data_IF_745416771270
#
_entry.id   IF_745416771270
#
_cell.length_a   1.000
_cell.length_b   1.000
_cell.length_c   1.000
_cell.angle_alpha   90.00
_cell.angle_beta   90.00
_cell.angle_gamma   90.00
#
_symmetry.space_group_name_H-M   'P 1'
#
loop_
_entity.id
_entity.type
_entity.pdbx_description
1 polymer ?
#
# COMPACT_ATOMS: atom_id res chain seq x y z
N UNK A 1 59.33 16.89 -25.90
CA UNK A 1 57.92 16.19 -25.45
C UNK A 1 57.61 16.21 -24.31
N UNK A 2 56.52 17.50 -23.85
CA UNK A 2 56.29 17.47 -22.16
C UNK A 2 55.16 16.69 -22.23
N UNK A 3 54.73 15.62 -21.12
CA UNK A 3 53.67 14.69 -20.83
C UNK A 3 53.14 15.81 -20.09
N UNK A 4 51.70 15.92 -19.45
CA UNK A 4 50.54 16.99 -19.06
C UNK A 4 49.83 15.95 -18.40
N UNK A 5 50.24 15.56 -17.17
CA UNK A 5 49.05 14.83 -16.48
C UNK A 5 47.80 15.18 -16.03
N UNK A 6 46.79 15.17 -16.58
CA UNK A 6 45.53 15.45 -15.89
C UNK A 6 44.76 14.90 -14.57
N UNK A 7 44.75 15.17 -13.68
CA UNK A 7 44.27 14.59 -12.75
C UNK A 7 42.67 14.67 -12.96
N UNK A 8 41.59 13.57 -13.10
CA UNK A 8 40.80 13.12 -13.27
C UNK A 8 39.94 13.47 -11.98
N UNK A 9 39.12 14.08 -11.13
CA UNK A 9 38.31 14.45 -10.53
C UNK A 9 37.00 13.44 -10.67
N UNK A 10 37.33 12.23 -9.79
CA UNK A 10 35.95 11.31 -9.77
C UNK A 10 35.12 12.36 -8.68
N UNK A 11 33.91 12.79 -9.04
CA UNK A 11 32.60 13.17 -8.14
C UNK A 11 31.91 11.88 -7.73
N UNK A 12 32.06 11.61 -6.55
CA UNK A 12 31.03 10.68 -5.84
C UNK A 12 30.41 11.27 -5.17
N UNK A 13 29.00 10.76 -6.10
CA UNK A 13 28.06 10.70 -5.87
C UNK A 13 27.71 9.87 -4.89
N UNK A 14 27.12 10.74 -3.39
CA UNK A 14 26.41 9.63 -2.49
C UNK A 14 24.65 9.90 -2.75
N UNK A 15 24.56 8.93 -3.53
CA UNK A 15 23.21 8.81 -2.93
C UNK A 15 22.54 8.81 -1.31
N UNK A 16 22.13 9.85 -1.09
CA UNK A 16 21.37 9.89 0.39
C UNK A 16 20.48 9.17 0.02
N UNK A 17 20.36 7.71 1.23
CA UNK A 17 18.99 6.94 1.24
C UNK A 17 17.86 8.43 1.92
N UNK A 18 17.49 8.65 1.16
CA UNK A 18 15.59 9.14 1.76
C UNK A 18 15.02 7.60 2.52
N UNK A 19 15.61 7.66 3.71
CA UNK A 19 14.88 6.71 5.08
C UNK A 19 13.68 7.87 5.01
N UNK A 20 12.20 7.44 5.08
CA UNK A 20 11.30 8.37 5.90
C UNK A 20 11.61 8.74 7.31
N UNK A 21 11.28 9.54 7.37
CA UNK A 21 11.70 9.80 8.82
C UNK A 21 10.83 9.26 10.18
N UNK A 22 11.02 8.77 11.06
CA UNK A 22 10.68 8.02 12.09
C UNK A 22 10.77 8.71 13.28
N UNK A 23 11.37 10.67 13.28
CA UNK A 23 11.52 11.34 14.18
C UNK A 23 10.19 11.66 14.54
N UNK A 24 10.28 11.67 16.13
CA UNK A 24 8.63 12.64 16.75
C UNK A 24 8.85 13.86 17.13
N UNK A 25 8.15 14.86 16.39
CA UNK A 25 7.70 15.81 17.03
C UNK A 25 6.17 16.34 17.94
N UNK A 26 5.77 17.61 18.40
CA UNK A 26 4.72 17.79 18.88
C UNK A 26 4.02 18.74 17.35
N UNK A 27 2.70 17.91 17.86
CA UNK A 27 1.66 19.43 16.74
C UNK A 27 2.37 20.26 17.05
N UNK A 28 1.93 20.84 18.68
CA UNK A 28 1.93 22.49 19.04
C UNK A 28 3.53 23.13 18.56
N UNK A 29 4.37 22.66 18.23
CA UNK A 29 5.80 22.81 17.95
C UNK A 29 5.44 23.30 16.37
N UNK A 30 4.53 22.99 15.50
CA UNK A 30 4.76 23.61 13.94
C UNK A 30 3.37 23.97 13.87
N UNK A 31 3.62 25.34 12.40
CA UNK A 31 2.49 25.46 11.60
C UNK A 31 1.74 24.40 10.91
N UNK A 32 0.39 24.07 11.40
CA UNK A 32 -0.87 23.80 11.07
C UNK A 32 -0.72 23.55 9.59
N UNK A 33 -0.79 24.51 8.67
CA UNK A 33 -1.35 24.38 7.58
C UNK A 33 0.38 23.90 6.81
N UNK A 34 1.47 23.42 7.43
CA UNK A 34 2.58 22.56 6.69
C UNK A 34 2.53 21.00 7.06
N UNK A 35 1.68 20.68 7.67
CA UNK A 35 0.90 19.27 8.10
C UNK A 35 0.58 17.92 6.64
N UNK A 36 1.67 17.81 6.21
CA UNK A 36 1.10 16.56 5.47
C UNK A 36 0.67 15.01 6.14
N UNK A 37 -0.69 14.70 5.58
CA UNK A 37 -1.53 13.74 5.75
C UNK A 37 -1.06 12.24 4.94
N UNK A 38 -0.98 11.11 5.30
CA UNK A 38 -0.58 10.18 5.16
C UNK A 38 -1.04 9.10 5.98
N UNK A 39 -1.63 8.59 4.80
CA UNK A 39 -3.31 7.54 5.17
C UNK A 39 -3.15 6.31 4.62
N UNK A 40 -2.71 5.14 5.36
CA UNK A 40 -2.85 3.68 4.64
C UNK A 40 -3.58 3.09 5.23
N UNK A 41 -4.19 2.22 3.93
CA UNK A 41 -5.22 1.42 4.57
C UNK A 41 -5.11 -0.05 4.24
N UNK A 42 -4.64 -1.44 4.90
CA UNK A 42 -4.48 -2.37 3.95
C UNK A 42 -5.62 -3.50 4.75
N UNK A 43 -5.48 -4.62 3.91
CA UNK A 43 -5.95 -6.25 4.86
C UNK A 43 -5.68 -7.45 3.48
N UNK A 44 -5.72 -8.34 3.65
CA UNK A 44 -5.29 -9.64 2.82
C UNK A 44 -6.76 -10.54 3.54
N UNK A 45 -6.83 -11.22 1.91
CA UNK A 45 -8.30 -12.22 1.80
C UNK A 45 -7.71 -13.16 3.19
N UNK A 46 -8.87 -13.95 3.85
CA UNK A 46 -8.23 -14.91 5.05
C UNK A 46 -7.69 -14.20 6.55
N UNK A 47 -7.08 -12.98 6.42
CA UNK A 47 -7.02 -11.88 7.75
C UNK A 47 -8.18 -11.56 8.32
N UNK A 48 -7.88 -12.01 9.79
CA UNK A 48 -9.02 -11.35 10.79
C UNK A 48 -9.54 -9.76 10.68
N UNK A 49 -8.51 -8.93 10.31
CA UNK A 49 -8.92 -7.75 10.20
C UNK A 49 -8.35 -6.56 8.93
N UNK A 50 -8.84 -5.86 8.77
CA UNK A 50 -8.42 -4.54 8.25
C UNK A 50 -7.53 -3.82 8.98
N UNK A 51 -6.72 -3.00 8.53
CA UNK A 51 -6.09 -2.18 9.40
C UNK A 51 -5.55 -0.70 8.75
N UNK A 52 -6.23 0.61 9.77
CA UNK A 52 -5.69 1.59 8.76
C UNK A 52 -5.44 2.43 10.18
N UNK A 53 -4.03 3.17 9.32
CA UNK A 53 -2.90 3.96 10.10
C UNK A 53 -2.72 5.51 9.07
N UNK A 54 -2.74 6.02 9.81
CA UNK A 54 -2.70 7.35 9.99
C UNK A 54 -1.56 7.77 10.38
N UNK A 55 -0.97 9.05 9.76
CA UNK A 55 -0.30 9.92 10.19
C UNK A 55 0.22 10.94 9.33
N UNK A 56 0.63 11.95 10.36
CA UNK A 56 0.72 13.60 10.17
C UNK A 56 2.33 14.36 10.71
N UNK A 57 2.57 14.57 9.57
CA UNK A 57 4.26 14.63 8.93
C UNK A 57 4.17 16.41 8.92
N UNK A 58 5.06 16.63 9.48
CA UNK A 58 6.03 18.13 9.02
C UNK A 58 7.16 18.47 8.06
N UNK A 59 7.18 19.18 7.06
CA UNK A 59 8.52 18.84 5.85
C UNK A 59 7.69 17.81 4.75
N UNK A 60 6.25 17.43 4.77
CA UNK A 60 6.06 16.41 3.56
C UNK A 60 6.04 14.97 4.29
N UNK A 61 6.12 13.83 2.93
CA UNK A 61 6.00 12.36 3.18
C UNK A 61 6.90 11.38 3.34
N UNK A 62 7.90 12.69 3.41
CA UNK A 62 8.98 11.62 4.47
C UNK A 62 9.77 12.57 5.60
N UNK A 63 8.92 13.52 6.07
CA UNK A 63 9.02 14.38 7.35
C UNK A 63 8.91 13.82 8.58
N UNK A 64 9.25 14.72 9.55
CA UNK A 64 9.07 14.35 10.96
C UNK A 64 7.41 14.00 11.26
N UNK A 65 7.25 12.82 12.05
CA UNK A 65 5.61 12.45 12.75
C UNK A 65 5.62 13.36 13.84
N UNK A 66 4.22 13.67 13.92
CA UNK A 66 3.63 14.52 14.60
C UNK A 66 2.53 13.46 16.04
N UNK A 67 3.19 13.66 17.12
CA UNK A 67 1.45 13.70 18.22
C UNK A 67 1.33 14.82 18.07
N UNK A 68 -0.32 14.85 17.82
CA UNK A 68 -1.82 15.44 17.63
C UNK A 68 -1.48 15.62 19.29
N UNK A 69 -1.44 16.94 19.55
CA UNK A 69 -1.75 17.90 21.03
C UNK A 69 -3.07 18.32 21.11
N UNK A 70 -3.82 18.26 22.07
CA UNK A 70 -5.12 19.41 22.09
C UNK A 70 -4.74 20.67 21.50
N UNK A 71 -5.86 21.24 20.68
CA UNK A 71 -7.34 20.41 20.17
C UNK A 71 -7.32 19.64 19.24
N UNK A 72 -5.83 19.10 18.40
CA UNK A 72 -5.79 17.90 17.78
C UNK A 72 -6.24 16.74 17.80
N UNK A 73 -6.95 15.90 16.84
CA UNK A 73 -7.35 15.18 16.95
C UNK A 73 -7.82 14.44 15.87
N UNK A 74 -8.05 13.12 15.40
CA UNK A 74 -8.32 12.21 14.45
C UNK A 74 -9.56 11.38 14.87
N UNK A 75 -10.31 11.25 13.80
CA UNK A 75 -11.42 10.10 14.07
C UNK A 75 -11.42 9.70 13.01
N UNK A 76 -11.68 8.33 12.80
CA UNK A 76 -12.11 6.97 12.15
C UNK A 76 -13.77 6.90 12.22
N UNK A 77 -15.18 7.42 11.19
CA UNK A 77 -16.04 6.57 11.65
C UNK A 77 -16.70 7.23 12.91
N UNK A 78 -16.16 8.40 13.00
CA UNK A 78 -16.63 9.39 14.44
C UNK A 78 -15.96 8.78 15.61
N UNK A 79 -14.97 7.53 15.41
CA UNK A 79 -14.54 7.30 16.98
C UNK A 79 -13.02 7.61 16.75
N UNK A 80 -12.73 8.79 18.23
CA UNK A 80 -11.80 8.93 17.73
C UNK A 80 -10.36 8.42 17.93
N UNK A 81 -9.33 8.06 17.43
CA UNK A 81 -8.11 7.38 17.51
C UNK A 81 -7.16 7.69 18.04
N UNK A 82 -6.74 7.18 19.51
CA UNK A 82 -5.69 7.56 20.10
C UNK A 82 -4.09 7.40 19.71
N UNK A 83 -3.23 8.01 19.91
CA UNK A 83 -1.65 8.14 19.44
C UNK A 83 -0.99 6.78 20.04
N UNK A 84 -0.50 6.19 18.68
CA UNK A 84 0.59 4.91 19.50
C UNK A 84 1.87 5.46 18.71
N UNK A 85 2.98 4.57 19.30
CA UNK A 85 4.60 5.71 18.49
C UNK A 85 5.46 3.95 18.62
N UNK A 86 6.20 4.21 18.07
CA UNK A 86 7.34 2.85 17.59
C UNK A 86 8.94 3.71 17.27
N UNK A 87 10.10 3.69 17.85
CA UNK A 87 11.21 4.02 17.36
C UNK A 87 10.99 3.99 15.47
N UNK A 88 10.87 2.74 15.01
CA UNK A 88 11.01 2.66 13.73
C UNK A 88 10.11 3.70 12.43
N UNK A 89 8.25 3.53 13.35
CA UNK A 89 7.89 4.35 12.40
C UNK A 89 7.74 5.54 12.93
N UNK A 90 7.93 6.53 14.34
CA UNK A 90 7.01 7.88 14.75
C UNK A 90 5.99 7.58 15.36
N UNK A 91 5.41 8.37 15.72
CA UNK A 91 4.13 8.43 15.40
C UNK A 91 2.98 8.41 14.72
N UNK A 92 2.36 7.75 15.38
CA UNK A 92 1.00 7.26 14.21
C UNK A 92 -0.16 6.71 15.09
N UNK A 93 -1.29 6.73 14.53
CA UNK A 93 -3.16 6.75 14.85
C UNK A 93 -3.25 5.30 14.00
N UNK A 94 -3.59 4.48 14.86
CA UNK A 94 -3.56 3.10 13.97
C UNK A 94 -5.33 2.34 14.71
N UNK A 95 -5.94 1.77 13.58
CA UNK A 95 -7.42 1.67 14.35
C UNK A 95 -6.97 0.12 13.14
N UNK A 96 -8.21 -0.93 14.23
CA UNK A 96 -8.15 -2.38 13.42
C UNK A 96 -9.72 -2.78 13.86
N UNK A 97 -10.12 -3.08 12.83
CA UNK A 97 -11.22 -4.12 12.91
C UNK A 97 -11.68 -4.77 11.81
N UNK A 98 -12.20 -6.24 12.68
CA UNK A 98 -12.48 -7.01 11.65
C UNK A 98 -13.05 -6.95 10.08
N UNK A 99 -12.39 -7.52 9.38
CA UNK A 99 -12.69 -7.50 7.80
C UNK A 99 -13.67 -7.23 7.17
N UNK A 100 -14.77 -8.31 8.16
CA UNK A 100 -16.14 -8.01 7.37
C UNK A 100 -17.08 -7.08 7.94
N UNK A 101 -16.41 -6.16 8.87
CA UNK A 101 -17.14 -5.42 9.30
C UNK A 101 -16.79 -3.99 8.72
N UNK A 102 -15.42 -4.02 7.91
CA UNK A 102 -14.66 -2.78 7.72
C UNK A 102 -15.14 -3.07 6.11
N UNK A 103 -15.41 -3.78 5.37
CA UNK A 103 -16.03 -3.55 4.09
C UNK A 103 -17.23 -2.36 3.56
N UNK A 104 -16.68 -1.18 3.13
CA UNK A 104 -17.81 -0.26 2.78
C UNK A 104 -17.31 1.21 2.76
N UNK A 105 -18.07 2.22 3.10
CA UNK A 105 -17.83 3.43 3.07
C UNK A 105 -17.20 3.59 4.40
N UNK A 106 -16.19 5.01 4.56
CA UNK A 106 -15.59 5.22 5.67
C UNK A 106 -15.75 6.65 5.48
N UNK A 107 -14.83 7.52 6.59
CA UNK A 107 -14.71 8.61 6.51
C UNK A 107 -13.45 8.68 7.70
N UNK A 108 -12.82 9.40 7.62
CA UNK A 108 -11.42 10.31 8.25
C UNK A 108 -12.08 11.43 8.69
N UNK A 109 -11.72 12.18 9.78
CA UNK A 109 -11.53 13.56 9.96
C UNK A 109 -10.86 13.84 10.75
N UNK A 110 -9.72 15.16 10.41
CA UNK A 110 -8.93 15.22 11.03
C UNK A 110 -9.36 16.62 11.83
N UNK A 111 -9.02 17.21 13.17
CA UNK A 111 -9.27 18.60 13.62
C UNK A 111 -7.73 19.05 13.85
N UNK A 112 -7.23 20.55 13.67
CA UNK A 112 -6.37 20.54 13.82
C UNK A 112 -5.92 21.41 15.23
N UNK A 113 -4.88 22.57 15.01
CA UNK A 113 -4.44 23.33 16.36
C UNK A 113 -5.16 24.47 16.83
N UNK A 114 -5.91 24.91 15.40
CA UNK A 114 -6.57 25.85 15.19
C UNK A 114 -8.12 25.50 15.59
N UNK A 115 -8.39 24.26 15.39
CA UNK A 115 -9.92 23.83 15.56
C UNK A 115 -10.46 23.67 13.88
N UNK A 116 -9.43 23.85 12.65
CA UNK A 116 -10.05 23.13 11.24
C UNK A 116 -10.21 22.01 11.31
N UNK A 117 -11.13 21.64 10.55
CA UNK A 117 -11.49 20.28 10.35
C UNK A 117 -11.15 19.88 8.59
N UNK A 118 -10.68 18.62 8.46
CA UNK A 118 -10.30 18.40 7.11
C UNK A 118 -11.17 16.88 7.41
N UNK A 119 -11.92 16.35 6.27
CA UNK A 119 -12.49 15.46 6.14
C UNK A 119 -12.41 14.89 5.00
N UNK A 120 -12.27 13.13 4.94
CA UNK A 120 -11.77 12.49 3.98
C UNK A 120 -12.62 11.02 3.99
N UNK A 121 -13.48 11.15 2.86
CA UNK A 121 -14.10 9.76 2.52
C UNK A 121 -13.49 8.87 2.10
N UNK A 122 -13.46 7.50 1.79
CA UNK A 122 -13.42 6.38 1.15
C UNK A 122 -14.36 4.82 1.24
N UNK A 123 -14.03 4.67 0.35
CA UNK A 123 -14.40 3.21 0.29
C UNK A 123 -13.64 1.92 0.40
N UNK A 124 -13.69 1.17 1.11
CA UNK A 124 -12.82 0.05 1.25
C UNK A 124 -13.47 -0.92 0.66
N UNK A 125 -13.26 -1.52 -0.28
CA UNK A 125 -13.86 -2.89 -1.19
C UNK A 125 -12.95 -4.53 -1.04
N UNK A 126 -13.14 -5.13 -0.71
CA UNK A 126 -12.45 -6.36 -0.45
C UNK A 126 -12.47 -7.26 -1.84
N UNK A 127 -11.80 -8.07 -2.20
CA UNK A 127 -12.25 -8.97 -3.46
C UNK A 127 -11.61 -10.21 -3.45
N UNK A 128 -12.16 -11.21 -4.14
CA UNK A 128 -11.60 -12.95 -4.26
C UNK A 128 -11.88 -13.30 -5.04
N UNK A 129 -11.26 -15.02 -5.31
CA UNK A 129 -12.18 -15.63 -6.66
C UNK A 129 -13.13 -15.97 -6.60
N UNK A 130 -13.93 -15.85 -7.59
CA UNK A 130 -14.89 -16.79 -7.65
C UNK A 130 -15.42 -17.61 -9.05
N UNK A 131 -15.55 -18.80 -9.07
CA UNK A 131 -14.76 -19.74 -8.58
C UNK A 131 -13.58 -19.91 -7.92
N UNK A 132 -13.05 -20.30 -6.90
CA UNK A 132 -12.07 -20.29 -6.28
C UNK A 132 -10.58 -21.23 -7.05
N UNK A 133 -9.83 -21.14 -7.61
CA UNK A 133 -9.13 -21.95 -8.35
C UNK A 133 -8.43 -23.38 -7.35
N UNK A 134 -8.27 -24.30 -8.32
CA UNK A 134 -7.79 -25.76 -7.85
C UNK A 134 -6.70 -25.89 -7.37
N UNK A 135 -6.24 -26.76 -6.59
CA UNK A 135 -4.86 -26.67 -6.03
C UNK A 135 -4.10 -27.45 -6.64
N UNK A 136 -4.47 -28.19 -8.05
CA UNK A 136 -3.71 -28.90 -9.00
C UNK A 136 -3.85 -27.71 -10.46
N UNK A 137 -3.32 -27.69 -11.40
CA UNK A 137 -3.36 -26.64 -12.52
C UNK A 137 -2.72 -27.51 -13.55
N UNK A 138 -2.71 -27.33 -14.80
CA UNK A 138 -1.99 -27.53 -15.91
C UNK A 138 -1.67 -26.46 -16.43
N UNK A 139 -0.39 -26.54 -17.62
CA UNK A 139 -0.05 -25.36 -18.21
C UNK A 139 -1.28 -25.09 -18.98
N UNK A 140 -2.02 -24.96 -19.10
CA UNK A 140 -2.95 -24.18 -20.11
C UNK A 140 -3.31 -22.52 -19.71
N UNK A 141 -4.27 -21.80 -20.47
CA UNK A 141 -4.57 -20.76 -20.03
C UNK A 141 -5.55 -21.14 -18.67
N UNK A 142 -5.24 -19.61 -17.82
CA UNK A 142 -5.93 -19.90 -16.14
C UNK A 142 -6.18 -18.29 -16.79
N UNK A 143 -7.65 -18.55 -16.31
CA UNK A 143 -8.89 -17.63 -16.22
C UNK A 143 -9.33 -17.49 -14.38
N UNK A 144 -9.10 -16.60 -14.22
CA UNK A 144 -9.33 -15.81 -13.16
C UNK A 144 -10.02 -14.90 -13.08
N UNK A 145 -11.36 -15.01 -12.50
CA UNK A 145 -12.67 -14.32 -12.52
C UNK A 145 -12.50 -14.01 -10.64
N UNK A 146 -13.15 -12.59 -11.16
CA UNK A 146 -12.81 -12.09 -9.11
C UNK A 146 -14.39 -11.34 -9.30
N UNK A 147 -14.72 -11.41 -7.62
CA UNK A 147 -15.76 -10.94 -6.76
C UNK A 147 -15.47 -9.75 -6.28
N UNK A 148 -16.06 -8.66 -6.32
CA UNK A 148 -15.22 -7.67 -5.62
C UNK A 148 -14.70 -6.63 -6.54
N UNK A 149 -13.85 -6.62 -7.42
CA UNK A 149 -13.28 -5.99 -8.73
C UNK A 149 -14.53 -5.25 -9.60
N UNK A 150 -14.04 -4.36 -10.35
CA UNK A 150 -14.65 -3.74 -11.87
C UNK A 150 -13.51 -3.85 -12.71
N UNK A 151 -14.12 -4.00 -14.13
CA UNK A 151 -13.44 -3.70 -15.24
C UNK A 151 -12.44 -1.98 -14.97
N UNK A 152 -11.33 -2.55 -15.95
CA UNK A 152 -10.42 -1.50 -15.97
C UNK A 152 -9.40 -0.81 -14.54
N UNK A 153 -9.54 -1.76 -13.30
CA UNK A 153 -9.20 -1.79 -12.49
C UNK A 153 -7.50 -2.69 -12.27
N UNK A 154 -6.48 -1.80 -12.32
CA UNK A 154 -4.78 -2.61 -12.73
C UNK A 154 -4.71 -3.54 -11.36
N UNK A 155 -4.27 -4.64 -11.74
CA UNK A 155 -4.47 -5.64 -10.30
C UNK A 155 -2.64 -6.35 -10.75
N UNK A 156 -1.65 -5.89 -9.29
CA UNK A 156 -0.51 -6.78 -9.79
C UNK A 156 -0.78 -8.59 -9.61
N UNK A 157 -0.34 -9.36 -10.44
CA UNK A 157 0.15 -10.76 -10.25
C UNK A 157 1.01 -10.81 -10.25
N UNK A 158 1.12 -11.32 -9.25
CA UNK A 158 2.48 -12.50 -8.86
C UNK A 158 2.63 -14.21 -8.49
N UNK A 159 3.37 -14.54 -9.73
CA UNK A 159 3.46 -15.79 -9.41
C UNK A 159 4.80 -16.43 -8.99
N UNK A 160 5.35 -17.11 -8.73
CA UNK A 160 6.63 -17.69 -7.80
C UNK A 160 6.71 -19.45 -7.74
N UNK A 161 7.33 -19.66 -8.37
CA UNK A 161 7.97 -21.28 -8.53
C UNK A 161 8.76 -21.65 -6.80
N UNK A 162 9.39 -22.61 -6.37
CA UNK A 162 10.44 -22.77 -5.55
C UNK A 162 11.94 -23.08 -5.85
N UNK A 163 12.17 -22.95 -7.35
CA UNK A 163 13.11 -23.59 -8.33
C UNK A 163 13.79 -21.78 -8.10
N UNK A 164 15.61 -21.34 -8.04
CA UNK A 164 15.73 -20.29 -8.06
C UNK A 164 16.16 -20.29 -9.65
N UNK A 165 16.02 -20.96 -10.59
CA UNK A 165 16.26 -20.80 -11.61
C UNK A 165 15.14 -20.29 -13.04
N UNK A 166 14.39 -20.65 -12.34
CA UNK A 166 12.91 -20.24 -13.10
C UNK A 166 12.43 -18.67 -12.89
N UNK A 167 11.80 -17.65 -13.78
CA UNK A 167 11.42 -16.71 -13.58
C UNK A 167 9.93 -16.49 -13.25
N UNK A 168 9.92 -15.83 -12.29
CA UNK A 168 8.64 -15.32 -11.81
C UNK A 168 7.63 -14.53 -12.79
N UNK A 169 6.90 -14.85 -12.80
CA UNK A 169 5.78 -13.88 -12.82
C UNK A 169 5.13 -12.80 -12.17
N UNK A 170 5.44 -11.43 -12.58
CA UNK A 170 5.41 -10.13 -11.65
C UNK A 170 4.99 -9.02 -12.91
N UNK A 171 3.50 -8.72 -13.20
CA UNK A 171 3.21 -8.17 -13.71
C UNK A 171 1.39 -7.25 -13.55
N UNK A 172 1.85 -6.29 -14.04
CA UNK A 172 0.44 -5.95 -13.42
C UNK A 172 -0.48 -5.84 -14.60
N UNK A 173 -1.64 -6.11 -14.59
CA UNK A 173 -2.26 -6.48 -15.68
C UNK A 173 -3.92 -6.30 -15.17
N UNK A 174 -4.67 -5.51 -16.27
CA UNK A 174 -6.14 -5.01 -16.20
C UNK A 174 -7.43 -5.91 -16.05
N UNK A 175 -8.24 -5.97 -15.31
CA UNK A 175 -9.43 -6.84 -15.66
C UNK A 175 -10.22 -6.33 -16.35
N UNK A 176 -10.74 -7.31 -17.27
CA UNK A 176 -11.63 -6.98 -18.31
C UNK A 176 -12.94 -8.16 -18.01
N UNK A 177 -13.69 -7.69 -18.00
CA UNK A 177 -15.05 -8.75 -17.66
C UNK A 177 -15.09 -9.37 -16.37
N UNK A 178 -14.46 -8.86 -15.31
CA UNK A 178 -14.66 -9.37 -14.31
C UNK A 178 -13.16 -10.54 -14.10
N UNK A 179 -12.49 -10.68 -15.10
CA UNK A 179 -11.53 -11.06 -15.07
C UNK A 179 -9.70 -11.09 -15.44
N UNK A 180 -9.18 -11.82 -14.87
CA UNK A 180 -7.31 -11.85 -15.39
C UNK A 180 -7.02 -12.95 -16.21
N UNK A 181 -6.28 -13.04 -17.04
CA UNK A 181 -6.25 -14.42 -17.69
C UNK A 181 -4.99 -14.37 -17.85
N UNK A 182 -3.66 -15.75 -17.47
CA UNK A 182 -2.60 -15.85 -17.31
C UNK A 182 -2.37 -17.36 -18.39
N UNK A 183 -2.02 -16.35 -19.14
CA UNK A 183 -1.49 -16.94 -20.75
C UNK A 183 -0.74 -18.46 -20.46
N UNK A 184 -0.81 -19.60 -21.04
CA UNK A 184 0.02 -21.06 -21.06
C UNK A 184 1.72 -20.61 -21.41
N UNK A 185 2.17 -19.46 -22.18
CA UNK A 185 3.14 -18.82 -22.65
C UNK A 185 3.74 -18.28 -21.24
N UNK A 186 2.87 -17.87 -20.40
CA UNK A 186 3.76 -17.28 -19.66
C UNK A 186 3.98 -18.00 -18.16
N UNK A 187 3.40 -19.27 -17.98
CA UNK A 187 3.45 -20.12 -17.45
C UNK A 187 4.52 -21.33 -17.90
N UNK A 188 5.22 -21.10 -19.02
CA UNK A 188 6.75 -22.05 -19.43
C UNK A 188 7.19 -21.47 -18.47
N UNK A 189 7.64 -20.07 -17.83
CA UNK A 189 8.68 -19.36 -17.32
C UNK A 189 8.58 -19.89 -15.41
N UNK A 190 7.59 -20.69 -15.09
CA UNK A 190 7.48 -21.63 -13.88
C UNK A 190 7.81 -23.12 -13.91
N UNK A 191 8.44 -23.42 -12.90
CA UNK A 191 8.71 -24.87 -13.21
C UNK A 191 7.64 -25.88 -12.38
N UNK A 192 7.51 -27.33 -13.03
CA UNK A 192 6.45 -28.20 -12.42
C UNK A 192 6.93 -28.35 -10.91
N UNK A 193 5.59 -28.32 -10.09
CA UNK A 193 5.28 -28.25 -8.42
C UNK A 193 5.04 -27.22 -7.94
N UNK A 194 5.20 -27.03 -6.88
CA UNK A 194 4.66 -25.59 -6.20
C UNK A 194 4.32 -24.09 -5.95
N UNK A 195 3.25 -23.77 -6.43
CA UNK A 195 3.47 -22.01 -7.15
C UNK A 195 3.06 -21.67 -5.86
N UNK A 196 3.33 -20.20 -5.55
CA UNK A 196 2.81 -19.08 -4.89
C UNK A 196 1.98 -18.28 -5.75
N UNK A 197 0.40 -18.07 -5.99
CA UNK A 197 0.21 -16.89 -6.26
C UNK A 197 -0.44 -15.85 -5.47
N UNK A 198 -0.27 -14.58 -6.21
CA UNK A 198 -0.63 -13.33 -5.31
C UNK A 198 -1.04 -12.64 -6.18
N UNK A 199 -2.65 -12.14 -5.91
CA UNK A 199 -3.05 -10.97 -6.51
C UNK A 199 -2.92 -9.48 -5.92
N UNK A 200 -2.24 -8.89 -5.75
CA UNK A 200 -2.51 -7.68 -5.31
C UNK A 200 -3.45 -6.36 -5.70
N UNK A 201 -4.27 -5.45 -4.72
CA UNK A 201 -5.42 -4.25 -5.90
C UNK A 201 -4.10 -3.18 -4.82
N UNK A 202 -3.53 -2.32 -5.63
CA UNK A 202 -3.19 -1.05 -4.92
C UNK A 202 -3.72 0.25 -5.27
N UNK A 203 -4.11 0.99 -4.52
CA UNK A 203 -4.89 2.58 -5.30
C UNK A 203 -4.23 3.61 -4.22
N UNK A 204 -3.44 4.62 -5.26
CA UNK A 204 -2.98 6.05 -4.26
C UNK A 204 -3.78 7.18 -4.67
N UNK A 205 -4.17 7.59 -3.84
CA UNK A 205 -5.02 9.23 -4.26
C UNK A 205 -4.74 10.19 -3.66
N UNK A 206 -4.66 11.14 -4.35
CA UNK A 206 -4.25 13.14 -3.24
C UNK A 206 -5.30 13.24 -2.59
N UNK A 207 -5.45 12.73 -1.60
CA UNK A 207 -6.47 13.70 -0.39
C UNK A 207 -7.18 14.91 -0.82
N UNK A 208 -9.29 14.83 -0.52
CA UNK A 208 -9.50 16.06 -1.17
C UNK A 208 -9.79 17.06 -0.49
N UNK A 209 -9.21 17.15 0.82
CA UNK A 209 -9.03 18.32 1.82
C UNK A 209 -8.32 17.87 2.61
N UNK A 210 -7.06 18.93 2.84
CA UNK A 210 -5.69 18.71 3.41
C UNK A 210 -5.28 20.27 4.09
N UNK A 211 -4.25 20.68 4.25
CA UNK A 211 -3.30 21.03 4.54
C UNK A 211 -2.98 21.58 3.67
N UNK A 212 -1.95 22.64 3.13
CA UNK A 212 -1.29 23.95 2.30
C UNK A 212 -0.06 22.44 2.23
N UNK A 213 0.41 21.30 2.84
CA UNK A 213 1.24 20.36 2.52
C UNK A 213 0.49 19.53 1.86
N UNK A 214 -0.49 19.13 1.93
CA UNK A 214 -1.38 18.26 0.91
C UNK A 214 -1.39 16.89 1.72
N UNK A 215 -2.04 15.71 1.04
CA UNK A 215 -1.91 14.87 1.93
C UNK A 215 -1.85 13.48 0.89
N UNK A 216 -2.06 11.74 1.07
CA UNK A 216 -2.12 10.67 0.48
C UNK A 216 -2.68 9.65 0.81
N UNK A 217 -3.75 9.45 0.41
CA UNK A 217 -4.62 8.18 0.71
C UNK A 217 -4.16 6.56 -0.27
N UNK A 218 -3.53 5.58 0.85
CA UNK A 218 -2.84 4.12 -0.31
C UNK A 218 -4.26 3.62 0.23
N UNK A 219 -4.38 2.30 -0.32
CA UNK A 219 -5.23 0.89 -0.27
C UNK A 219 -4.37 -0.18 -0.92
N UNK A 220 -4.14 -0.84 -0.10
CA UNK A 220 -3.65 -2.46 -0.41
C UNK A 220 -4.53 -3.85 0.05
N UNK A 221 -5.15 -4.37 -0.95
CA UNK A 221 -5.60 -5.43 -0.69
C UNK A 221 -5.42 -6.59 -1.52
N UNK A 222 -4.88 -8.01 -1.07
CA UNK A 222 -3.93 -9.06 -1.12
C UNK A 222 -5.07 -10.20 -1.07
N UNK A 223 -4.78 -11.10 -2.12
CA UNK A 223 -5.37 -12.55 -1.68
C UNK A 223 -4.11 -13.30 -2.15
N UNK A 224 -3.96 -14.56 -1.35
CA UNK A 224 -3.06 -16.27 -1.47
C UNK A 224 -3.73 -17.17 -2.04
N UNK A 225 -2.68 -18.50 -2.89
CA UNK A 225 -3.29 -19.24 -3.15
C UNK A 225 -1.53 -20.29 -3.33
N UNK A 226 -1.83 -20.82 -2.71
CA UNK A 226 -0.22 -21.95 -3.38
C UNK A 226 -1.03 -22.98 -3.99
N UNK A 227 -0.82 -23.30 -4.96
CA UNK A 227 -1.23 -24.25 -5.72
C UNK A 227 -0.26 -25.25 -6.61
N UNK A 228 -0.29 -26.28 -7.10
CA UNK A 228 0.69 -27.11 -7.96
C UNK A 228 0.31 -27.00 -9.10
N UNK A 229 1.30 -26.75 -9.60
CA UNK A 229 1.89 -27.04 -11.61
C UNK A 229 2.08 -28.12 -12.12
N UNK A 230 1.38 -28.31 -12.64
CA UNK A 230 1.55 -29.98 -13.29
C UNK A 230 1.80 -29.56 -15.07
N UNK A 231 2.11 -30.75 -16.15
CA UNK A 231 2.41 -30.60 -17.31
C UNK A 231 0.87 -31.38 -17.52
#
# INVERSE_FOLDING_TARGET
>A
MRATIIPSLALLVLFGASCTSSEIGNSKDVNPDAVFFDYKIWSEEGKENAVVKLQYRMGGPDGTTLVLNEPSKVFLDGKEIPVDSTKFEGAYYEFVQPLAQFAGKHSIRFIDLNGKEFEEEFEFRPFSLDPDIADTISRSDLVFSFKGLEDGQPVQVWMSDTLYSSNDINEVDTVRQGKIIISSDQLTNLATGPVNLLFTRESEKVLNETAREGGLLRKTYSLRREIELKD
#
